data_IF_466135795308
#
_entry.id   IF_466135795308
#
_cell.length_a   1.000
_cell.length_b   1.000
_cell.length_c   1.000
_cell.angle_alpha   90.00
_cell.angle_beta   90.00
_cell.angle_gamma   90.00
#
_symmetry.space_group_name_H-M   'P 1'
#
loop_
_entity.id
_entity.type
_entity.pdbx_description
1 polymer ?
#
# COMPACT_ATOMS: atom_id res chain seq x y z
N UNK A 1 -5.19 -11.56 12.50
CA UNK A 1 -5.43 -11.78 13.89
C UNK A 1 -6.51 -12.39 14.70
N UNK A 2 -6.81 -13.63 14.13
CA UNK A 2 -8.32 -14.34 14.71
C UNK A 2 -7.53 -15.78 15.00
N UNK A 3 -6.59 -16.43 15.44
CA UNK A 3 -6.23 -17.73 15.68
C UNK A 3 -5.51 -17.74 17.01
N UNK A 4 -4.96 -16.69 17.80
CA UNK A 4 -4.69 -17.15 19.42
C UNK A 4 -5.90 -17.24 20.18
N UNK A 5 -7.17 -16.69 20.26
CA UNK A 5 -8.05 -17.32 21.37
C UNK A 5 -8.57 -18.41 21.15
N UNK A 6 -8.19 -19.17 20.11
CA UNK A 6 -8.67 -20.82 20.02
C UNK A 6 -7.72 -21.70 20.31
N UNK A 7 -6.32 -21.41 21.03
CA UNK A 7 -5.11 -21.93 21.91
C UNK A 7 -5.56 -22.26 23.18
N UNK A 8 -5.95 -21.19 23.67
CA UNK A 8 -6.03 -21.93 25.49
C UNK A 8 -7.61 -22.66 25.33
N UNK A 9 -8.17 -23.69 24.32
CA UNK A 9 -9.40 -24.46 24.65
C UNK A 9 -8.93 -25.78 24.54
N UNK A 10 -7.59 -26.14 23.74
CA UNK A 10 -6.77 -27.60 23.18
C UNK A 10 -6.49 -28.02 24.35
N UNK A 11 -6.38 -29.25 24.65
CA UNK A 11 -5.93 -30.12 25.77
C UNK A 11 -4.15 -30.40 24.91
N UNK A 12 -3.70 -30.13 26.97
CA UNK A 12 -1.99 -30.10 26.28
C UNK A 12 -1.61 -30.41 25.53
N UNK A 13 -1.66 -32.10 25.30
CA UNK A 13 -1.19 -32.82 23.98
C UNK A 13 -1.18 -32.06 23.04
N UNK A 14 -2.46 -31.94 22.53
CA UNK A 14 -2.66 -30.90 21.18
C UNK A 14 -2.29 -29.79 20.84
N UNK A 15 -1.85 -29.13 21.98
CA UNK A 15 -0.97 -27.67 21.76
C UNK A 15 0.52 -28.00 21.62
N UNK A 16 1.05 -28.95 21.93
CA UNK A 16 2.49 -29.34 21.82
C UNK A 16 2.67 -29.90 20.55
N UNK A 17 2.04 -30.59 19.71
CA UNK A 17 2.05 -31.31 18.19
C UNK A 17 1.96 -29.88 17.27
N UNK A 18 0.64 -28.80 17.94
CA UNK A 18 0.67 -27.37 17.28
C UNK A 18 1.59 -26.51 16.83
N UNK A 19 2.12 -26.37 17.88
CA UNK A 19 3.54 -25.77 18.61
C UNK A 19 4.52 -25.91 17.71
N UNK A 20 4.68 -27.33 17.78
CA UNK A 20 6.10 -28.40 17.16
C UNK A 20 5.83 -27.44 15.61
N UNK A 21 4.79 -28.05 15.03
CA UNK A 21 4.61 -27.50 13.98
C UNK A 21 4.31 -26.46 13.00
N UNK A 22 4.16 -25.10 14.08
CA UNK A 22 4.53 -23.56 14.22
C UNK A 22 5.97 -23.37 13.97
N UNK A 23 6.41 -23.91 14.75
CA UNK A 23 7.89 -23.96 15.22
C UNK A 23 8.89 -24.18 14.14
N UNK A 24 8.76 -25.62 13.31
CA UNK A 24 9.18 -26.64 12.09
C UNK A 24 8.36 -25.47 10.59
N UNK A 25 7.64 -24.94 10.51
CA UNK A 25 6.78 -23.99 9.53
C UNK A 25 7.94 -22.18 9.55
N UNK A 26 8.15 -22.05 11.09
CA UNK A 26 8.09 -20.73 11.00
C UNK A 26 9.83 -20.30 11.63
N UNK A 27 10.04 -21.17 11.78
CA UNK A 27 11.68 -21.65 12.69
C UNK A 27 11.98 -20.74 13.92
N UNK A 28 10.77 -20.88 14.44
CA UNK A 28 10.40 -20.04 15.78
C UNK A 28 10.75 -20.79 16.53
N UNK A 29 11.67 -21.04 18.27
CA UNK A 29 11.60 -21.53 19.46
C UNK A 29 10.67 -21.32 19.91
N UNK A 30 10.05 -22.50 20.33
CA UNK A 30 8.48 -22.75 21.00
C UNK A 30 8.58 -22.11 22.11
N UNK A 31 9.78 -21.96 23.18
CA UNK A 31 9.99 -21.38 24.34
C UNK A 31 8.89 -19.78 24.46
N UNK A 32 9.56 -18.96 23.09
CA UNK A 32 8.95 -17.64 23.26
C UNK A 32 7.55 -17.68 22.99
N UNK A 33 7.16 -18.63 22.93
CA UNK A 33 5.62 -18.45 22.60
C UNK A 33 4.82 -18.47 23.70
N UNK A 34 4.91 -19.26 24.72
CA UNK A 34 4.40 -19.90 25.54
C UNK A 34 4.38 -18.47 26.91
N UNK A 35 5.35 -17.62 26.64
CA UNK A 35 6.14 -16.28 27.84
C UNK A 35 4.52 -15.17 26.87
N UNK A 36 4.59 -15.29 26.15
CA UNK A 36 3.39 -14.08 25.05
C UNK A 36 1.72 -14.45 25.89
N UNK A 37 1.60 -15.59 26.14
CA UNK A 37 0.45 -15.89 26.59
C UNK A 37 0.14 -15.90 27.79
N UNK A 38 0.85 -15.78 28.56
CA UNK A 38 1.22 -15.39 30.05
C UNK A 38 1.40 -13.77 30.35
N UNK A 39 2.12 -13.00 29.32
CA UNK A 39 1.60 -11.51 29.22
C UNK A 39 0.13 -10.87 29.72
N UNK A 40 -0.90 -11.40 29.18
CA UNK A 40 -2.26 -10.56 28.44
C UNK A 40 -3.36 -10.64 29.66
N UNK A 41 -3.44 -10.87 30.81
CA UNK A 41 -4.24 -10.88 32.35
C UNK A 41 -4.24 -9.55 33.08
N UNK A 42 -4.02 -8.58 32.53
CA UNK A 42 -4.54 -7.07 33.26
C UNK A 42 -5.01 -6.42 32.32
N UNK A 43 -6.13 -5.37 33.03
CA UNK A 43 -7.26 -4.55 32.29
C UNK A 43 -7.05 -3.08 32.52
N UNK A 44 -6.84 -2.29 31.51
CA UNK A 44 -6.46 -0.47 32.01
C UNK A 44 -8.06 0.05 31.38
N UNK A 45 -8.29 0.62 32.52
CA UNK A 45 -9.96 1.12 32.02
C UNK A 45 -10.38 2.86 31.45
N UNK A 46 -11.35 2.88 31.12
CA UNK A 46 -11.75 3.93 30.42
C UNK A 46 -11.88 5.30 31.16
N UNK A 47 -11.87 6.51 30.57
CA UNK A 47 -12.46 7.66 31.10
C UNK A 47 -13.02 8.76 29.59
N UNK A 48 -13.79 9.36 30.17
CA UNK A 48 -15.09 9.66 29.29
C UNK A 48 -14.88 11.34 29.05
N UNK A 49 -15.91 11.82 28.19
CA UNK A 49 -16.52 13.29 27.85
C UNK A 49 -16.26 14.56 28.38
N UNK A 50 -15.76 15.56 27.45
CA UNK A 50 -16.72 16.69 27.96
C UNK A 50 -16.94 17.76 26.32
N UNK A 51 -17.85 18.73 26.62
CA UNK A 51 -18.71 19.05 25.57
C UNK A 51 -18.82 20.87 25.54
N UNK A 52 -18.27 21.59 24.78
CA UNK A 52 -18.98 22.85 24.52
C UNK A 52 -18.88 23.42 23.85
N UNK A 53 -20.26 24.72 23.21
CA UNK A 53 -20.62 25.25 22.46
C UNK A 53 -20.29 26.49 22.77
N UNK A 54 -20.24 27.71 22.10
CA UNK A 54 -20.61 28.55 20.88
C UNK A 54 -19.50 29.75 21.08
N UNK A 55 -20.46 30.90 19.63
CA UNK A 55 -20.08 31.17 18.78
C UNK A 55 -19.38 32.61 18.22
N UNK A 56 -18.74 32.67 17.31
CA UNK A 56 -18.77 33.97 16.13
C UNK A 56 -17.83 35.00 16.36
N UNK A 57 -16.84 35.29 15.08
CA UNK A 57 -16.57 36.53 14.28
C UNK A 57 -16.15 36.03 13.38
N UNK A 58 -16.15 36.49 12.35
CA UNK A 58 -15.09 36.31 11.32
C UNK A 58 -14.60 37.78 10.44
N UNK A 59 -13.15 37.93 11.06
CA UNK A 59 -12.61 38.93 10.26
C UNK A 59 -12.22 38.19 8.58
N UNK A 60 -11.64 39.01 7.77
CA UNK A 60 -11.74 38.60 6.41
C UNK A 60 -10.08 37.67 6.53
N UNK A 61 -9.61 37.13 5.72
CA UNK A 61 -8.64 36.20 5.44
C UNK A 61 -7.59 36.69 4.32
N UNK A 62 -6.40 36.88 5.12
CA UNK A 62 -4.94 37.25 3.90
C UNK A 62 -4.85 35.66 3.55
N UNK A 63 -4.53 35.20 2.41
CA UNK A 63 -3.65 34.00 1.66
C UNK A 63 -3.64 32.76 2.63
N UNK A 64 -4.39 31.73 2.72
CA UNK A 64 -4.11 30.88 3.78
C UNK A 64 -2.68 30.14 3.37
N UNK A 65 -2.28 29.45 4.44
CA UNK A 65 -1.03 28.84 4.83
C UNK A 65 -1.37 27.27 3.93
N UNK A 66 -0.58 26.79 3.88
CA UNK A 66 -0.60 25.56 3.25
C UNK A 66 -1.19 24.64 4.54
N UNK A 67 -2.64 24.11 3.68
CA UNK A 67 -3.56 23.07 4.88
C UNK A 67 -2.57 21.98 5.37
N UNK A 68 -2.39 21.76 6.61
CA UNK A 68 -2.08 20.31 6.88
C UNK A 68 -2.29 19.48 6.13
N UNK A 69 -1.28 18.16 5.66
CA UNK A 69 -1.63 17.43 4.88
C UNK A 69 -2.97 16.18 6.02
N UNK A 70 -4.14 15.53 5.37
CA UNK A 70 -4.77 14.91 6.11
C UNK A 70 -4.03 13.59 6.53
N UNK A 71 -4.39 12.89 7.17
CA UNK A 71 -3.64 12.00 8.06
C UNK A 71 -3.68 10.64 7.27
N UNK A 72 -4.40 10.91 6.38
CA UNK A 72 -4.44 9.77 5.74
C UNK A 72 -3.66 10.02 4.50
N UNK A 73 -3.61 11.04 3.71
CA UNK A 73 -2.70 11.66 2.83
C UNK A 73 -1.46 11.35 3.31
N UNK A 74 -1.10 11.55 4.63
CA UNK A 74 0.68 11.50 5.23
C UNK A 74 1.13 9.77 5.04
N UNK A 75 0.02 8.94 5.00
CA UNK A 75 -0.05 7.71 5.03
C UNK A 75 0.52 7.10 3.97
N UNK A 76 -0.43 7.66 2.94
CA UNK A 76 -0.14 7.29 1.66
C UNK A 76 1.16 8.02 0.59
N UNK A 77 1.69 9.01 1.32
CA UNK A 77 2.72 9.96 0.77
C UNK A 77 4.39 9.16 1.08
N UNK A 78 3.88 8.55 2.66
CA UNK A 78 4.86 7.59 3.48
C UNK A 78 5.02 6.28 2.73
N UNK A 79 4.02 5.85 2.17
CA UNK A 79 3.94 4.39 1.32
C UNK A 79 4.49 4.66 -0.23
N UNK A 80 4.35 5.86 -0.50
CA UNK A 80 4.70 6.14 -1.79
C UNK A 80 6.25 6.32 -1.78
N UNK A 81 6.57 7.28 -1.07
CA UNK A 81 8.12 6.96 -1.17
C UNK A 81 8.97 5.82 -0.21
N UNK A 82 8.55 4.98 0.51
CA UNK A 82 8.83 3.76 0.38
C UNK A 82 9.14 2.84 -0.85
N UNK A 83 7.81 2.91 -1.74
CA UNK A 83 7.92 2.16 -3.05
C UNK A 83 8.86 2.93 -3.83
N UNK A 84 8.87 4.04 -4.19
CA UNK A 84 9.98 4.78 -4.40
C UNK A 84 11.41 4.43 -4.51
N UNK A 85 11.78 4.51 -2.91
CA UNK A 85 12.95 4.38 -2.21
C UNK A 85 13.47 2.66 -3.06
N UNK A 86 12.60 1.67 -2.83
CA UNK A 86 12.73 0.38 -3.26
C UNK A 86 13.12 0.51 -4.80
N UNK A 87 12.21 0.87 -4.97
CA UNK A 87 12.54 1.10 -6.63
C UNK A 87 13.94 1.39 -7.27
N UNK A 88 14.16 2.56 -7.08
CA UNK A 88 15.11 3.05 -7.45
C UNK A 88 16.57 2.41 -6.72
N UNK A 89 16.39 1.34 -5.91
CA UNK A 89 17.01 0.69 -4.82
C UNK A 89 17.66 -1.23 -5.94
N UNK A 90 15.99 -1.23 -6.29
CA UNK A 90 15.92 -2.78 -6.86
C UNK A 90 15.83 -2.59 -8.17
N UNK A 91 16.01 -2.81 -8.96
CA UNK A 91 15.35 -2.94 -10.24
C UNK A 91 14.25 -3.16 -10.55
N UNK A 92 14.84 -4.91 -10.06
CA UNK A 92 13.72 -5.50 -10.13
C UNK A 92 12.36 -5.70 -9.46
N UNK A 93 12.16 -4.31 -8.62
CA UNK A 93 10.87 -3.95 -8.19
C UNK A 93 10.57 -3.71 -9.20
N UNK A 94 10.65 -2.91 -9.85
CA UNK A 94 9.71 -1.96 -11.35
C UNK A 94 9.11 -3.27 -12.67
N UNK A 95 10.07 -4.31 -12.60
CA UNK A 95 9.64 -5.59 -13.41
C UNK A 95 8.59 -6.35 -12.61
N UNK A 96 8.76 -6.83 -11.05
CA UNK A 96 7.34 -7.33 -10.36
C UNK A 96 6.08 -6.20 -9.98
N UNK A 97 6.17 -4.98 -10.06
CA UNK A 97 5.07 -4.02 -10.63
C UNK A 97 4.55 -3.79 -11.18
N UNK A 98 5.25 -3.97 -12.83
CA UNK A 98 4.38 -3.99 -13.82
C UNK A 98 3.84 -5.21 -14.09
N UNK A 99 4.48 -6.14 -14.11
CA UNK A 99 3.65 -7.39 -13.83
C UNK A 99 2.25 -7.61 -12.61
N UNK A 100 2.44 -7.49 -11.66
CA UNK A 100 1.51 -7.16 -10.36
C UNK A 100 0.14 -6.16 -11.73
N UNK A 101 0.87 -5.25 -11.75
CA UNK A 101 -0.28 -4.31 -12.37
C UNK A 101 -0.93 -5.06 -13.54
N UNK A 102 -0.45 -5.20 -14.35
CA UNK A 102 -0.77 -6.32 -15.64
C UNK A 102 -1.88 -7.59 -15.26
N UNK A 103 -1.29 -8.39 -14.30
CA UNK A 103 -2.50 -9.05 -13.70
C UNK A 103 -3.69 -8.39 -13.31
N UNK A 104 -3.68 -7.27 -12.77
CA UNK A 104 -5.15 -6.58 -12.24
C UNK A 104 -5.39 -6.06 -13.85
N UNK A 105 -4.77 -5.53 -14.36
CA UNK A 105 -5.32 -4.86 -15.74
C UNK A 105 -6.33 -6.20 -16.92
N UNK A 106 -5.23 -7.18 -16.67
CA UNK A 106 -6.12 -8.76 -17.51
C UNK A 106 -7.27 -8.97 -16.83
N UNK A 107 -7.54 -8.94 -15.66
CA UNK A 107 -8.87 -9.06 -15.11
C UNK A 107 -10.23 -7.80 -15.00
N UNK A 108 -10.05 -6.86 -15.29
CA UNK A 108 -10.90 -5.85 -15.77
C UNK A 108 -10.55 -4.62 -16.21
N UNK A 109 -10.19 -4.83 -17.81
CA UNK A 109 -9.31 -3.88 -18.96
C UNK A 109 -9.59 -2.61 -18.71
N UNK A 110 -11.06 -2.44 -19.00
CA UNK A 110 -11.73 -1.15 -18.63
C UNK A 110 -11.30 -0.10 -17.67
N UNK A 111 -11.32 -0.80 -16.61
CA UNK A 111 -11.06 0.13 -15.26
C UNK A 111 -9.43 0.13 -15.35
N UNK A 112 -8.34 -0.80 -15.61
CA UNK A 112 -6.92 -0.95 -15.96
C UNK A 112 -6.77 0.05 -16.96
N UNK A 113 -7.25 0.06 -17.90
CA UNK A 113 -6.71 2.14 -18.87
C UNK A 113 -7.01 3.09 -18.12
N UNK A 114 -7.82 2.92 -17.35
CA UNK A 114 -7.54 4.23 -16.56
C UNK A 114 -6.54 4.94 -15.73
N UNK A 115 -5.59 4.01 -15.20
CA UNK A 115 -4.96 3.58 -14.05
C UNK A 115 -3.39 3.79 -14.77
N UNK A 116 -2.95 3.14 -15.63
CA UNK A 116 -1.38 2.93 -16.26
C UNK A 116 -1.31 1.44 -15.40
N UNK A 117 -0.33 1.36 -15.76
CA UNK A 117 0.15 -0.18 -15.54
C UNK A 117 2.25 -0.18 -15.04
N UNK A 118 2.90 1.28 -15.14
CA UNK A 118 4.19 1.42 -14.43
C UNK A 118 4.27 1.96 -12.95
N UNK A 119 5.01 1.96 -12.12
CA UNK A 119 5.69 2.15 -10.81
C UNK A 119 5.21 3.86 -11.22
N UNK A 120 5.67 4.87 -12.14
CA UNK A 120 4.82 6.11 -12.27
C UNK A 120 3.41 6.35 -12.33
N UNK A 121 2.67 5.48 -12.46
CA UNK A 121 1.20 5.54 -12.35
C UNK A 121 0.76 5.36 -11.16
N UNK A 122 1.70 4.72 -10.30
CA UNK A 122 1.37 4.55 -8.47
C UNK A 122 1.63 5.92 -7.88
N UNK A 123 2.69 6.45 -8.54
CA UNK A 123 3.17 8.03 -7.57
C UNK A 123 2.02 9.03 -7.66
N UNK A 124 1.61 9.74 -7.15
CA UNK A 124 0.93 10.71 -7.07
C UNK A 124 1.28 12.45 -6.72
N UNK A 125 2.49 12.16 -6.00
CA UNK A 125 3.49 13.22 -5.34
C UNK A 125 4.01 13.73 -6.28
N UNK A 126 4.23 15.22 -6.93
CA UNK A 126 5.03 15.49 -7.73
C UNK A 126 6.59 15.47 -7.62
N UNK A 127 7.00 15.70 -6.31
CA UNK A 127 8.52 15.71 -6.58
C UNK A 127 9.09 13.78 -6.30
N UNK A 128 8.07 13.11 -5.95
CA UNK A 128 8.35 11.29 -6.07
C UNK A 128 8.63 11.36 -7.77
N UNK A 129 7.51 11.59 -8.52
CA UNK A 129 7.59 11.82 -9.93
C UNK A 129 8.88 11.86 -10.79
N UNK A 130 8.96 13.20 -10.58
CA UNK A 130 10.49 14.00 -10.94
C UNK A 130 11.13 13.57 -10.63
N UNK A 131 11.68 12.56 -9.37
CA UNK A 131 12.75 11.53 -9.27
C UNK A 131 12.87 10.74 -9.92
N UNK A 132 11.33 10.03 -10.49
CA UNK A 132 11.65 9.00 -10.99
C UNK A 132 11.49 9.18 -12.36
N UNK A 133 10.65 10.08 -13.22
CA UNK A 133 11.71 10.49 -14.08
C UNK A 133 13.11 10.82 -14.77
N UNK A 134 13.78 11.63 -13.57
CA UNK A 134 14.97 11.55 -13.69
C UNK A 134 15.86 10.50 -12.94
N UNK A 135 15.53 9.50 -12.70
CA UNK A 135 15.97 7.64 -12.94
C UNK A 135 15.98 7.68 -14.15
N UNK A 136 14.93 7.56 -15.11
CA UNK A 136 14.53 6.88 -16.26
C UNK A 136 15.31 7.31 -17.43
N UNK A 137 15.36 8.85 -17.19
CA UNK A 137 16.40 9.64 -18.05
C UNK A 137 17.62 9.19 -17.96
N UNK A 138 18.28 8.69 -16.76
CA UNK A 138 19.74 8.31 -16.91
C UNK A 138 19.86 6.82 -17.30
N UNK A 139 21.21 6.87 -18.24
CA UNK A 139 20.76 5.84 -18.98
C UNK A 139 21.36 4.59 -18.49
N UNK A 140 20.77 3.68 -19.20
CA UNK A 140 20.79 2.08 -18.61
C UNK A 140 22.29 1.65 -17.76
N UNK A 141 23.42 2.08 -18.09
CA UNK A 141 24.73 1.89 -18.00
C UNK A 141 25.25 2.48 -16.82
N UNK A 142 24.44 3.69 -16.75
CA UNK A 142 24.74 4.39 -15.76
C UNK A 142 24.16 4.80 -14.72
N UNK A 143 22.56 4.32 -14.90
CA UNK A 143 21.81 3.65 -13.52
C UNK A 143 22.67 3.10 -11.93
N UNK A 144 22.64 3.68 -11.05
CA UNK A 144 23.17 3.38 -9.75
C UNK A 144 22.40 1.82 -9.67
N UNK A 145 23.01 1.23 -8.81
CA UNK A 145 22.89 -0.17 -8.78
C UNK A 145 23.37 -0.71 -6.90
N UNK A 146 23.59 0.01 -6.36
CA UNK A 146 24.34 -0.32 -5.15
C UNK A 146 24.16 1.19 -4.44
N UNK A 147 24.89 1.35 -3.28
CA UNK A 147 23.75 2.30 -2.10
C UNK A 147 25.02 3.72 -2.47
N UNK A 148 26.39 3.80 -2.76
CA UNK A 148 27.22 4.39 -3.08
C UNK A 148 26.78 5.16 -3.96
N UNK A 149 26.53 4.22 -5.34
CA UNK A 149 26.33 5.10 -6.45
C UNK A 149 25.04 5.46 -6.53
N UNK A 150 24.20 5.30 -5.67
CA UNK A 150 22.66 6.06 -5.87
C UNK A 150 23.21 7.26 -4.76
N UNK A 151 23.17 7.42 -3.95
CA UNK A 151 23.83 8.66 -2.76
C UNK A 151 24.39 9.65 -4.07
N UNK A 152 25.59 9.16 -4.50
CA UNK A 152 26.54 9.51 -5.52
C UNK A 152 25.56 10.45 -6.73
N UNK A 153 24.35 9.61 -7.69
CA UNK A 153 23.69 9.76 -8.02
C UNK A 153 22.53 10.82 -7.70
N UNK A 154 22.21 10.94 -6.33
CA UNK A 154 21.09 11.84 -5.81
C UNK A 154 21.58 12.95 -5.89
N UNK A 155 22.98 13.39 -5.50
CA UNK A 155 23.46 14.63 -5.43
C UNK A 155 23.87 15.12 -6.40
N UNK A 156 23.86 14.29 -7.62
CA UNK A 156 23.81 15.47 -9.26
C UNK A 156 22.40 15.94 -9.48
N UNK A 157 21.09 15.56 -8.91
CA UNK A 157 20.04 15.96 -9.55
C UNK A 157 19.75 17.55 -8.69
N UNK A 158 20.31 17.85 -8.04
CA UNK A 158 20.34 19.35 -7.60
C UNK A 158 18.53 19.81 -6.96
N UNK A 159 18.74 20.79 -6.24
CA UNK A 159 17.61 21.18 -5.40
C UNK A 159 16.17 21.39 -6.53
N UNK A 160 15.25 20.77 -5.95
CA UNK A 160 14.70 20.16 -4.97
C UNK A 160 14.76 19.16 -5.08
N UNK A 161 14.91 18.17 -6.01
CA UNK A 161 15.47 16.92 -6.08
C UNK A 161 16.04 15.89 -5.04
N UNK A 162 17.24 16.74 -5.09
CA UNK A 162 17.97 16.39 -3.92
C UNK A 162 17.56 15.91 -2.19
N UNK A 163 17.03 17.41 -1.77
CA UNK A 163 16.47 17.47 -0.85
C UNK A 163 15.11 16.54 -0.80
N UNK A 164 14.56 16.22 -1.21
CA UNK A 164 13.56 14.66 -1.44
C UNK A 164 13.96 13.70 -1.50
N UNK A 165 14.99 13.04 -2.46
CA UNK A 165 15.47 11.73 -2.66
C UNK A 165 16.08 11.59 -1.13
N UNK A 166 17.21 12.34 -0.40
CA UNK A 166 18.01 12.10 0.41
C UNK A 166 17.12 11.10 1.70
N UNK A 167 15.99 11.51 1.98
CA UNK A 167 15.08 10.75 3.09
C UNK A 167 14.61 9.78 2.42
N UNK A 168 14.52 9.05 1.70
CA UNK A 168 14.32 8.26 0.82
C UNK A 168 15.25 6.98 1.11
N UNK A 169 16.86 7.20 0.84
CA UNK A 169 17.73 5.98 1.39
C UNK A 169 17.87 6.48 2.54
N UNK A 170 17.61 6.94 3.58
CA UNK A 170 17.29 7.11 5.13
C UNK A 170 16.17 5.97 5.36
N UNK A 171 15.21 5.97 4.78
CA UNK A 171 13.83 4.73 4.79
C UNK A 171 14.30 3.01 4.53
N UNK A 172 15.54 2.98 3.92
CA UNK A 172 16.24 2.11 3.54
C UNK A 172 16.48 1.61 4.19
N UNK A 173 18.15 2.16 4.72
CA UNK A 173 19.32 1.94 5.82
C UNK A 173 18.07 1.58 6.65
N UNK A 174 16.98 2.01 7.60
CA UNK A 174 16.22 1.21 8.56
C UNK A 174 15.58 -0.01 8.42
N UNK A 175 15.41 -0.11 7.05
CA UNK A 175 14.86 -1.64 6.93
C UNK A 175 15.81 -2.65 5.84
N UNK A 176 16.66 -3.34 6.50
CA UNK A 176 18.21 -3.91 5.67
C UNK A 176 17.65 -5.26 4.73
N UNK A 177 16.08 -5.44 5.57
CA UNK A 177 15.94 -7.16 5.06
C UNK A 177 15.45 -6.98 3.61
N UNK A 178 16.86 -7.56 2.57
CA UNK A 178 17.38 -7.26 1.19
C UNK A 178 16.38 -8.55 0.29
N UNK A 179 16.02 -9.44 1.20
CA UNK A 179 15.46 -10.37 0.96
C UNK A 179 13.79 -10.31 0.20
N UNK A 180 13.25 -9.05 1.03
CA UNK A 180 11.74 -9.38 1.01
C UNK A 180 11.06 -7.82 0.30
N UNK A 181 12.22 -7.08 -0.38
CA UNK A 181 11.84 -5.79 -1.01
C UNK A 181 10.94 -5.96 -1.89
N UNK A 182 10.78 -7.26 -2.88
CA UNK A 182 9.83 -7.49 -3.93
C UNK A 182 8.19 -7.61 -3.42
N UNK A 183 8.10 -8.10 -2.17
CA UNK A 183 6.50 -8.40 -1.38
C UNK A 183 6.24 -7.47 -1.43
N UNK A 184 7.43 -6.40 0.08
CA UNK A 184 7.10 -5.13 0.34
C UNK A 184 6.54 -3.95 -0.74
N UNK A 185 7.53 -4.21 -2.16
CA UNK A 185 6.83 -3.35 -3.09
C UNK A 185 5.47 -3.69 -3.67
N UNK A 186 5.34 -5.00 -3.51
CA UNK A 186 4.13 -5.38 -4.47
C UNK A 186 2.60 -4.71 -3.17
N UNK A 187 2.95 -5.35 -2.13
CA UNK A 187 2.02 -4.32 -1.31
C UNK A 187 1.72 -2.64 -1.09
N UNK A 188 3.08 -2.41 -1.03
CA UNK A 188 2.47 -0.96 -1.90
C UNK A 188 2.10 -0.60 -2.81
N UNK A 189 2.41 -0.91 -3.66
CA UNK A 189 1.65 -1.12 -4.87
C UNK A 189 0.23 -1.02 -5.23
N UNK A 190 -0.12 -2.40 -4.37
CA UNK A 190 -1.17 -2.60 -3.78
C UNK A 190 -2.13 -1.42 -2.74
N UNK A 191 -1.66 -0.90 -1.47
CA UNK A 191 -2.12 0.40 -0.94
C UNK A 191 -2.14 1.45 -1.83
N UNK A 192 -1.53 1.73 -2.97
CA UNK A 192 -1.26 3.21 -3.79
C UNK A 192 -2.57 2.82 -4.50
N UNK A 193 -2.37 1.82 -5.44
CA UNK A 193 -3.35 1.04 -6.58
C UNK A 193 -4.86 1.26 -6.10
N UNK A 194 -5.27 0.61 -4.30
CA UNK A 194 -6.39 1.01 -3.95
C UNK A 194 -6.53 2.32 -3.46
N UNK A 195 -5.71 2.92 -3.15
CA UNK A 195 -6.57 4.60 -3.04
C UNK A 195 -6.59 5.57 -4.00
N UNK A 196 -5.62 4.94 -4.79
CA UNK A 196 -6.16 5.84 -6.32
C UNK A 196 -7.91 5.39 -6.80
N UNK A 197 -8.41 3.90 -6.61
CA UNK A 197 -9.24 3.51 -7.24
C UNK A 197 -10.95 3.96 -6.00
N UNK A 198 -10.31 4.38 -4.79
CA UNK A 198 -11.02 4.79 -3.64
C UNK A 198 -11.51 6.12 -4.33
N UNK A 199 -10.38 6.74 -4.54
CA UNK A 199 -10.06 8.80 -4.48
C UNK A 199 -11.11 8.36 -5.91
N UNK A 200 -10.90 7.97 -7.01
CA UNK A 200 -11.15 7.97 -8.54
C UNK A 200 -13.15 7.79 -8.34
N UNK A 201 -13.67 6.14 -7.59
CA UNK A 201 -15.09 6.57 -6.64
C UNK A 201 -15.66 7.54 -6.17
N UNK A 202 -14.68 8.11 -4.95
CA UNK A 202 -15.64 9.28 -5.06
C UNK A 202 -15.26 10.62 -5.30
N UNK A 203 -14.58 10.65 -6.43
CA UNK A 203 -14.90 11.57 -7.50
C UNK A 203 -15.98 11.54 -8.53
N UNK A 204 -16.23 10.94 -9.12
CA UNK A 204 -17.71 9.93 -9.95
C UNK A 204 -18.67 10.24 -8.93
N UNK A 205 -18.98 9.90 -7.88
CA UNK A 205 -19.71 9.80 -6.43
C UNK A 205 -20.24 11.44 -6.18
N UNK A 206 -19.26 12.17 -6.44
CA UNK A 206 -19.43 13.26 -6.25
C UNK A 206 -19.84 14.28 -7.18
N UNK A 207 -19.25 14.06 -8.60
CA UNK A 207 -19.46 14.33 -10.18
C UNK A 207 -21.52 13.78 -10.37
N UNK A 208 -21.75 12.95 -10.39
CA UNK A 208 -23.58 12.34 -9.85
C UNK A 208 -24.05 13.42 -9.44
N UNK A 209 -23.98 13.97 -8.07
CA UNK A 209 -24.68 14.55 -7.43
C UNK A 209 -24.82 16.57 -8.08
N UNK A 210 -24.27 16.33 -9.08
CA UNK A 210 -24.12 17.56 -10.01
C UNK A 210 -24.89 17.12 -11.58
N UNK A 211 -25.10 16.16 -12.10
CA UNK A 211 -25.56 15.86 -12.86
C UNK A 211 -27.02 15.45 -13.23
N UNK A 212 -27.68 16.47 -14.29
CA UNK A 212 -28.94 16.34 -14.31
C UNK A 212 -28.74 15.89 -16.02
N UNK A 213 -28.21 15.32 -16.65
CA UNK A 213 -28.24 14.39 -18.02
C UNK A 213 -27.98 13.09 -17.81
N UNK A 214 -29.19 12.09 -18.08
CA UNK A 214 -29.44 11.28 -17.93
C UNK A 214 -28.00 10.09 -18.94
N UNK A 215 -27.88 10.36 -19.40
CA UNK A 215 -27.31 9.41 -20.54
C UNK A 215 -25.88 9.72 -19.92
N UNK A 216 -25.73 10.68 -19.25
CA UNK A 216 -23.95 10.85 -18.78
C UNK A 216 -24.14 10.34 -17.53
N UNK A 217 -24.99 10.44 -16.65
CA UNK A 217 -25.24 9.71 -15.36
C UNK A 217 -25.31 7.92 -15.81
N UNK A 218 -25.79 7.05 -16.46
CA UNK A 218 -25.70 6.20 -16.87
C UNK A 218 -24.28 5.72 -17.37
N UNK A 219 -23.42 6.34 -18.39
CA UNK A 219 -21.96 5.88 -18.12
C UNK A 219 -21.13 6.41 -17.07
N UNK A 220 -21.68 7.23 -16.16
CA UNK A 220 -20.71 7.18 -14.68
C UNK A 220 -20.86 6.26 -13.73
N UNK A 221 -22.02 5.60 -13.67
CA UNK A 221 -22.48 4.28 -13.11
C UNK A 221 -22.28 3.10 -13.66
N UNK A 222 -21.63 2.87 -14.95
CA UNK A 222 -21.31 1.92 -15.57
C UNK A 222 -19.97 1.97 -14.75
N UNK A 223 -19.07 3.34 -15.13
CA UNK A 223 -17.87 3.11 -14.36
C UNK A 223 -17.32 2.99 -13.59
N UNK A 224 -18.54 3.30 -12.63
CA UNK A 224 -18.72 2.93 -10.89
C UNK A 224 -18.34 1.44 -10.15
N UNK A 225 -19.25 0.96 -11.20
CA UNK A 225 -19.56 -0.60 -11.21
C UNK A 225 -18.01 -1.45 -11.60
N UNK A 226 -17.87 -1.22 -12.94
CA UNK A 226 -15.58 -1.30 -13.28
C UNK A 226 -14.97 -1.18 -12.02
N UNK A 227 -14.85 -0.08 -11.39
CA UNK A 227 -14.17 0.52 -10.88
C UNK A 227 -14.38 -0.32 -9.21
N UNK A 228 -15.34 -0.35 -8.99
CA UNK A 228 -15.46 -1.21 -7.88
C UNK A 228 -15.44 -2.81 -7.84
N UNK A 229 -15.42 -3.45 -8.89
CA UNK A 229 -15.18 -5.09 -9.24
C UNK A 229 -13.23 -4.66 -9.15
N UNK A 230 -12.76 -3.85 -10.10
CA UNK A 230 -11.29 -3.78 -9.78
C UNK A 230 -11.35 -3.30 -8.22
N UNK A 231 -11.46 -2.95 -7.81
CA UNK A 231 -10.64 -2.79 -6.02
C UNK A 231 -11.18 -4.05 -5.27
N UNK A 232 -12.11 -4.47 -5.54
CA UNK A 232 -12.02 -5.88 -5.11
C UNK A 232 -11.37 -6.83 -5.61
N UNK A 233 -10.81 -6.86 -7.20
CA UNK A 233 -9.79 -7.56 -7.44
C UNK A 233 -8.32 -7.44 -6.84
N UNK A 234 -8.13 -6.43 -6.51
CA UNK A 234 -6.92 -5.55 -6.16
C UNK A 234 -6.71 -6.20 -4.71
N UNK A 235 -7.62 -6.74 -3.79
CA UNK A 235 -7.65 -6.87 -2.47
C UNK A 235 -8.04 -8.70 -2.07
N UNK A 236 -8.07 -9.12 -3.63
CA UNK A 236 -8.03 -10.88 -3.51
C UNK A 236 -6.38 -11.18 -3.35
N UNK A 237 -6.48 -12.17 -2.28
CA UNK A 237 -4.90 -12.54 -2.04
C UNK A 237 -4.30 -13.13 -3.59
N UNK A 238 -3.39 -13.25 -3.61
CA UNK A 238 -2.72 -13.99 -5.23
C UNK A 238 -3.14 -15.81 -4.87
N UNK A 239 -4.35 -16.09 -5.78
CA UNK A 239 -4.42 -18.00 -6.07
C UNK A 239 -2.92 -18.13 -6.30
N UNK A 240 -2.87 -19.07 -5.34
CA UNK A 240 -1.48 -19.90 -5.08
C UNK A 240 -1.75 -21.07 -6.43
N UNK A 241 -0.98 -20.95 -7.30
CA UNK A 241 -0.58 -21.98 -8.06
C UNK A 241 -0.80 -23.28 -7.86
N UNK A 242 -0.34 -23.32 -6.44
CA UNK A 242 0.07 -24.68 -6.15
C UNK A 242 -0.88 -25.34 -5.32
N UNK A 243 -1.44 -25.08 -4.90
CA UNK A 243 -3.16 -25.27 -4.54
C UNK A 243 -4.06 -24.27 -4.22
N UNK A 244 -4.77 -24.31 -5.81
CA UNK A 244 -6.07 -24.25 -6.51
C UNK A 244 -6.99 -24.56 -4.95
N UNK A 245 -7.83 -23.01 -4.90
CA UNK A 245 -8.64 -23.40 -3.92
C UNK A 245 -9.83 -24.29 -3.84
N UNK A 246 -9.94 -24.96 -2.71
CA UNK A 246 -10.85 -26.55 -2.75
C UNK A 246 -11.95 -25.85 -3.07
N UNK A 247 -12.57 -24.45 -3.17
CA UNK A 247 -13.89 -24.01 -3.37
C UNK A 247 -13.72 -24.38 -5.33
N UNK A 248 -13.22 -24.05 -6.05
CA UNK A 248 -13.08 -23.96 -7.73
C UNK A 248 -12.99 -25.40 -7.73
N UNK A 249 -12.77 -26.55 -6.85
CA UNK A 249 -12.75 -28.01 -7.42
C UNK A 249 -14.24 -28.26 -6.77
N UNK A 250 -14.98 -28.08 -6.05
CA UNK A 250 -16.35 -28.20 -5.73
C UNK A 250 -17.57 -27.72 -6.25
N UNK A 251 -17.40 -26.65 -7.60
CA UNK A 251 -18.22 -25.72 -8.35
C UNK A 251 -18.71 -26.75 -10.00
N UNK A 252 -17.64 -27.61 -9.77
CA UNK A 252 -17.55 -28.50 -11.44
C UNK A 252 -18.37 -29.66 -10.83
N UNK A 253 -19.59 -29.81 -10.87
CA UNK A 253 -20.42 -30.89 -10.45
C UNK A 253 -21.98 -30.55 -10.99
#
# INVERSE_FOLDING_TARGET
ERIIPLLSELDGAAQRVYVARVEQITGVRSELIVDLLRARVQPARRSDRSRNKRPLSRPEEPPLPPTPPTPLDERRRKTEAYLLALALRYPSVNIAIEKLLEEYHARCREAGELFGAGVEDLLEEPLHQAIWQAYLATPLDQRPTDQESLQAWIETLGEPLTGGAKPLLELLERRPDDVRFRHEAEQCARILRKAQVVERIRRYNERLRELDNEEEMERILHHLRELSTYAEQITQPRRSSTFPDLRDLLGNG
#
